data_IF_487314968197
#
_entry.id   IF_487314968197
#
_cell.length_a   1.000
_cell.length_b   1.000
_cell.length_c   1.000
_cell.angle_alpha   90.00
_cell.angle_beta   90.00
_cell.angle_gamma   90.00
#
_symmetry.space_group_name_H-M   'P 1'
#
loop_
_entity.id
_entity.type
_entity.pdbx_description
1 polymer ?
#
# COMPACT_ATOMS: atom_id res chain seq x y z
N UNK A 1 2.00 -23.30 -1.89
CA UNK A 1 3.45 -22.29 -1.92
C UNK A 1 3.53 -21.04 -2.04
N UNK A 2 4.38 -20.49 -1.04
CA UNK A 2 4.62 -19.41 -1.17
C UNK A 2 5.64 -18.64 -1.73
N UNK A 3 5.67 -18.10 -2.53
CA UNK A 3 6.90 -17.60 -3.59
C UNK A 3 6.96 -16.01 -3.36
N UNK A 4 8.26 -15.47 -3.72
CA UNK A 4 8.55 -14.16 -2.99
C UNK A 4 9.43 -13.23 -4.51
N UNK A 5 9.73 -11.90 -4.10
CA UNK A 5 10.81 -11.61 -5.32
C UNK A 5 10.97 -10.04 -4.01
N UNK A 6 12.50 -10.21 -4.79
CA UNK A 6 12.76 -9.01 -4.29
C UNK A 6 12.54 -7.62 -5.36
N UNK A 7 12.68 -6.56 -4.45
CA UNK A 7 12.27 -5.36 -5.83
C UNK A 7 12.96 -4.06 -5.21
N UNK A 8 13.20 -3.69 -6.73
CA UNK A 8 14.23 -2.21 -6.46
C UNK A 8 13.27 -1.56 -6.61
N UNK A 9 13.42 -0.32 -6.12
CA UNK A 9 12.39 1.06 -6.60
C UNK A 9 13.39 2.30 -5.89
N UNK A 10 13.13 3.68 -6.86
CA UNK A 10 13.70 4.29 -6.18
C UNK A 10 13.02 5.12 -4.70
N UNK A 11 12.71 4.26 -3.65
CA UNK A 11 12.18 4.93 -2.48
C UNK A 11 12.95 3.81 -1.81
N UNK A 12 13.73 2.91 -2.22
CA UNK A 12 13.93 1.54 -1.54
C UNK A 12 13.31 0.30 -2.10
N UNK A 13 13.96 -0.91 -1.85
CA UNK A 13 13.72 -2.20 -1.96
C UNK A 13 12.54 -2.75 -1.10
N UNK A 14 11.69 -3.32 -1.87
CA UNK A 14 10.74 -3.99 -1.29
C UNK A 14 10.68 -5.57 -1.44
N UNK A 15 9.88 -5.97 -1.23
CA UNK A 15 9.07 -7.31 -0.68
C UNK A 15 7.97 -7.89 -1.45
N UNK A 16 7.73 -8.78 -2.67
CA UNK A 16 6.45 -9.10 -3.06
C UNK A 16 6.64 -10.69 -2.65
N UNK A 17 5.16 -11.15 -1.79
CA UNK A 17 5.00 -12.22 -1.47
C UNK A 17 3.56 -12.50 -2.68
N UNK A 18 3.75 -13.91 -3.30
CA UNK A 18 2.71 -14.63 -3.73
C UNK A 18 2.42 -15.45 -3.28
N UNK A 19 0.74 -16.11 -3.43
CA UNK A 19 -0.15 -17.45 -2.93
C UNK A 19 -0.48 -18.21 -3.93
N UNK A 20 -0.34 -18.97 -4.85
CA UNK A 20 -0.77 -19.39 -6.29
C UNK A 20 -0.79 -18.22 -7.00
N UNK A 21 -2.17 -17.56 -7.58
CA UNK A 21 -1.58 -16.65 -8.89
C UNK A 21 -2.36 -15.33 -7.81
N UNK A 22 -2.09 -15.28 -6.55
CA UNK A 22 -2.52 -14.24 -6.33
C UNK A 22 -0.94 -13.22 -5.56
N UNK A 23 -1.10 -11.97 -5.54
CA UNK A 23 -0.18 -11.44 -4.53
C UNK A 23 -1.02 -10.91 -3.22
N UNK A 24 -0.30 -11.43 -2.55
CA UNK A 24 -0.58 -11.20 -0.72
C UNK A 24 -0.06 -10.49 -0.22
N UNK A 25 0.90 -9.92 -0.70
CA UNK A 25 2.02 -9.10 0.36
C UNK A 25 3.24 -7.97 -0.74
N UNK A 26 3.25 -6.98 -0.44
CA UNK A 26 4.39 -6.02 -0.75
C UNK A 26 4.34 -5.09 0.36
N UNK A 27 5.79 -5.22 0.55
CA UNK A 27 6.17 -3.79 1.68
C UNK A 27 7.74 -3.33 1.20
N UNK A 28 7.81 -2.35 1.75
CA UNK A 28 9.53 -2.01 1.62
C UNK A 28 9.48 -2.89 2.98
N UNK A 29 11.17 -3.14 2.83
CA UNK A 29 11.98 -4.26 3.73
C UNK A 29 12.09 -3.72 4.78
N UNK A 30 12.41 -2.28 5.10
CA UNK A 30 11.97 -1.99 6.18
C UNK A 30 11.19 -1.12 7.24
N UNK A 31 10.21 -1.13 6.96
CA UNK A 31 8.75 -0.82 7.07
C UNK A 31 8.04 -1.39 8.61
N UNK A 32 7.79 -1.11 9.06
CA UNK A 32 7.10 -0.87 10.09
C UNK A 32 6.43 -2.41 10.61
N UNK A 33 5.85 -2.98 9.39
CA UNK A 33 5.42 -4.48 9.81
C UNK A 33 6.08 -5.54 8.80
N UNK A 34 7.33 -4.97 8.38
CA UNK A 34 7.52 -6.24 7.21
C UNK A 34 8.22 -7.46 8.13
N UNK A 35 7.87 -8.26 7.10
CA UNK A 35 8.55 -9.21 7.13
C UNK A 35 10.12 -10.02 6.50
N UNK A 36 10.51 -10.16 6.95
CA UNK A 36 11.69 -11.17 5.81
C UNK A 36 11.00 -12.91 5.03
N UNK A 37 11.78 -12.84 3.71
CA UNK A 37 11.41 -13.89 3.85
C UNK A 37 11.43 -15.42 4.73
N UNK A 38 10.71 -16.33 4.56
CA UNK A 38 10.55 -17.27 5.82
C UNK A 38 11.54 -18.72 4.98
N UNK A 39 12.20 -19.61 5.17
CA UNK A 39 12.86 -20.71 5.02
C UNK A 39 12.14 -21.57 3.92
N UNK A 40 10.95 -21.96 4.42
CA UNK A 40 10.17 -22.40 3.33
C UNK A 40 9.77 -21.85 2.04
N UNK A 41 9.90 -20.49 1.95
CA UNK A 41 9.08 -19.83 0.68
C UNK A 41 10.56 -19.59 -0.22
N UNK A 42 9.88 -20.29 -1.73
CA UNK A 42 10.67 -19.91 -2.72
C UNK A 42 10.77 -18.74 -3.52
N UNK A 43 11.81 -17.81 -3.61
CA UNK A 43 12.68 -16.75 -4.63
C UNK A 43 12.25 -17.46 -6.07
N UNK A 44 11.17 -16.79 -6.30
CA UNK A 44 10.86 -16.73 -8.15
C UNK A 44 10.48 -15.65 -8.82
N UNK A 45 11.32 -14.94 -9.27
CA UNK A 45 10.84 -13.49 -9.59
C UNK A 45 10.30 -13.76 -10.79
N UNK A 46 10.03 -14.85 -11.83
CA UNK A 46 9.19 -15.32 -12.60
C UNK A 46 8.07 -15.67 -12.75
N UNK A 47 7.46 -15.87 -11.40
CA UNK A 47 6.34 -16.17 -11.10
C UNK A 47 5.38 -15.26 -11.68
N UNK A 48 4.42 -16.01 -12.43
CA UNK A 48 3.64 -14.42 -13.40
C UNK A 48 3.13 -13.43 -12.40
N UNK A 49 2.37 -13.36 -11.20
CA UNK A 49 2.12 -12.23 -10.52
C UNK A 49 3.35 -11.33 -9.92
N UNK A 50 4.00 -11.71 -9.89
CA UNK A 50 5.64 -11.27 -9.38
C UNK A 50 6.01 -10.39 -9.98
N UNK A 51 6.18 -11.71 -11.46
CA UNK A 51 6.72 -10.77 -12.43
C UNK A 51 6.09 -9.35 -12.98
N UNK A 52 4.37 -9.34 -13.16
CA UNK A 52 3.55 -8.27 -13.42
C UNK A 52 3.68 -7.14 -12.46
N UNK A 53 3.86 -7.78 -11.34
CA UNK A 53 4.08 -6.59 -10.09
C UNK A 53 5.55 -5.90 -9.96
N UNK A 54 6.57 -6.34 -10.27
CA UNK A 54 7.65 -5.67 -10.48
C UNK A 54 7.48 -4.47 -11.94
N UNK A 55 7.21 -5.71 -13.18
CA UNK A 55 6.85 -4.47 -14.28
C UNK A 55 5.45 -3.11 -14.40
N UNK A 56 4.26 -3.59 -13.13
CA UNK A 56 3.39 -2.45 -12.71
C UNK A 56 4.09 -1.31 -11.74
N UNK A 57 4.41 -1.77 -11.10
CA UNK A 57 5.92 -0.87 -10.16
C UNK A 57 6.78 -0.33 -11.45
N UNK A 58 6.98 -0.36 -12.11
CA UNK A 58 8.12 0.32 -12.68
C UNK A 58 7.55 1.17 -13.52
N UNK A 59 6.68 0.86 -14.43
CA UNK A 59 5.89 2.13 -14.72
C UNK A 59 4.99 2.80 -13.98
N UNK A 60 4.43 2.85 -12.50
CA UNK A 60 4.23 3.41 -11.91
C UNK A 60 5.15 4.85 -11.46
N UNK A 61 6.49 4.07 -10.64
CA UNK A 61 7.59 4.75 -11.05
C UNK A 61 7.95 5.88 -12.52
N UNK A 62 7.51 5.47 -12.96
CA UNK A 62 7.71 6.09 -14.22
C UNK A 62 6.70 7.31 -14.85
N UNK A 63 5.91 7.42 -13.75
CA UNK A 63 4.67 8.14 -14.23
C UNK A 63 3.82 7.77 -15.54
N UNK A 64 3.99 6.20 -15.72
CA UNK A 64 3.53 5.52 -16.86
C UNK A 64 2.01 5.35 -16.63
N UNK A 65 1.99 4.91 -15.31
CA UNK A 65 0.44 3.53 -14.37
C UNK A 65 0.28 4.58 -13.45
N UNK A 66 -0.88 4.60 -13.09
CA UNK A 66 -1.52 5.40 -12.07
C UNK A 66 -2.38 4.19 -11.30
N UNK A 67 -3.00 2.77 -12.11
CA UNK A 67 -3.46 1.97 -11.40
C UNK A 67 -3.19 0.70 -11.66
N UNK A 68 -3.02 0.11 -10.38
CA UNK A 68 -2.51 -1.50 -10.85
C UNK A 68 -3.81 -3.04 -11.33
N UNK A 69 -2.95 -3.61 -11.98
CA UNK A 69 -3.98 -4.27 -12.38
C UNK A 69 -3.68 -6.00 -12.12
N UNK A 70 -3.38 -6.25 -11.10
CA UNK A 70 -3.30 -7.49 -10.00
C UNK A 70 -4.12 -8.11 -9.71
N UNK A 71 -4.14 -9.74 -9.71
CA UNK A 71 -5.08 -10.60 -8.67
C UNK A 71 -4.40 -10.17 -7.23
N UNK A 72 -5.43 -9.88 -6.30
CA UNK A 72 -4.74 -9.29 -4.74
C UNK A 72 -5.71 -10.22 -4.19
N UNK A 73 -5.06 -10.71 -2.53
CA UNK A 73 -5.62 -12.25 -1.91
C UNK A 73 -4.79 -11.30 -0.49
N UNK A 74 -4.95 -10.33 0.03
CA UNK A 74 -4.71 -9.57 1.50
C UNK A 74 -5.58 -10.79 2.41
N UNK A 75 -4.48 -11.03 3.28
CA UNK A 75 -4.86 -11.48 4.68
C UNK A 75 -5.42 -10.38 5.49
N UNK A 76 -5.99 -10.85 6.09
CA UNK A 76 -6.80 -9.81 7.38
C UNK A 76 -8.26 -9.90 7.56
N UNK A 77 -8.23 -9.41 9.03
CA UNK A 77 -10.15 -9.16 9.61
C UNK A 77 -11.06 -8.94 8.39
N UNK A 78 -12.20 -9.45 8.50
CA UNK A 78 -13.50 -8.46 7.23
C UNK A 78 -13.50 -6.95 7.43
N UNK A 79 -13.25 -6.59 8.63
CA UNK A 79 -13.02 -4.99 8.66
C UNK A 79 -12.03 -4.45 8.03
N UNK A 80 -10.87 -5.18 7.98
CA UNK A 80 -9.69 -4.12 7.81
C UNK A 80 -9.50 -4.32 5.86
N UNK A 81 -9.83 -6.16 5.51
CA UNK A 81 -10.57 -6.01 3.74
C UNK A 81 -11.32 -4.97 3.47
N UNK A 82 -12.27 -4.65 4.13
CA UNK A 82 -13.21 -3.50 3.99
C UNK A 82 -12.74 -2.46 4.02
N UNK A 83 -11.67 -1.79 4.75
CA UNK A 83 -11.03 -0.79 4.87
C UNK A 83 -10.22 -0.68 3.45
N UNK A 84 -9.35 -2.08 3.57
CA UNK A 84 -8.75 -1.76 2.00
C UNK A 84 -9.34 -1.87 0.61
N UNK A 85 -10.26 -2.27 0.59
CA UNK A 85 -11.15 -2.46 -0.41
C UNK A 85 -11.54 -1.34 -1.26
N UNK A 86 -11.67 -0.24 0.31
CA UNK A 86 -12.29 1.18 -0.07
C UNK A 86 -10.93 2.28 -0.51
N UNK A 87 -9.78 1.89 0.37
CA UNK A 87 -8.47 2.66 -0.25
C UNK A 87 -7.96 2.12 -1.72
N UNK A 88 -8.62 0.68 -1.82
CA UNK A 88 -8.15 0.60 -3.25
C UNK A 88 -8.43 1.34 -4.71
N UNK A 89 -9.92 2.03 -3.93
CA UNK A 89 -10.55 3.25 -4.60
C UNK A 89 -10.76 4.27 -4.83
N UNK A 90 -9.53 5.07 -3.99
CA UNK A 90 -9.11 5.98 -4.29
C UNK A 90 -8.11 6.68 -5.38
N UNK A 91 -8.47 7.29 -6.10
CA UNK A 91 -7.60 7.51 -7.46
C UNK A 91 -6.84 8.23 -7.46
N UNK A 92 -5.74 7.85 -8.60
CA UNK A 92 -4.21 8.26 -8.36
C UNK A 92 -4.17 10.15 -8.36
N UNK A 93 -3.37 10.77 -7.44
CA UNK A 93 -3.78 12.29 -7.41
C UNK A 93 -4.14 12.83 -6.57
N UNK A 94 -5.13 11.64 -5.80
CA UNK A 94 -6.17 12.10 -5.28
C UNK A 94 -5.90 11.99 -3.54
N UNK A 95 -6.61 12.36 -2.30
CA UNK A 95 -6.65 12.10 -1.03
C UNK A 95 -8.08 12.22 -0.56
N UNK A 96 -8.08 11.08 0.74
CA UNK A 96 -9.15 11.03 1.13
C UNK A 96 -8.97 11.51 2.98
N UNK A 97 -9.53 12.03 4.22
CA UNK A 97 -9.56 12.02 4.84
C UNK A 97 -9.78 10.63 5.50
N UNK A 98 -9.08 9.95 6.78
CA UNK A 98 -9.50 8.93 7.61
C UNK A 98 -10.78 8.79 8.12
N UNK A 99 -11.60 9.73 8.38
CA UNK A 99 -13.00 9.88 8.98
C UNK A 99 -13.93 9.69 7.66
N UNK A 100 -13.39 9.92 6.24
CA UNK A 100 -14.37 9.40 5.27
C UNK A 100 -14.07 8.02 4.93
N UNK A 101 -12.86 7.71 4.84
CA UNK A 101 -12.44 6.37 4.99
C UNK A 101 -13.11 5.50 6.01
N UNK A 102 -13.31 5.84 6.93
CA UNK A 102 -14.44 4.96 8.18
C UNK A 102 -15.75 4.96 7.77
N UNK A 103 -16.14 5.76 7.16
CA UNK A 103 -17.88 6.20 6.38
C UNK A 103 -17.74 4.53 5.51
N UNK A 104 -17.10 5.48 4.38
CA UNK A 104 -17.11 4.51 3.17
C UNK A 104 -16.86 2.98 3.45
N UNK A 105 -16.10 2.38 4.84
CA UNK A 105 -16.13 0.85 4.83
C UNK A 105 -16.84 0.36 6.09
N UNK A 106 -18.06 1.51 6.32
CA UNK A 106 -19.26 1.41 6.83
C UNK A 106 -19.47 1.14 8.31
N UNK A 107 -18.33 2.05 8.80
CA UNK A 107 -17.82 2.56 10.57
C UNK A 107 -17.72 4.04 10.55
N UNK A 108 -18.86 4.89 10.17
CA UNK A 108 -18.63 5.94 10.72
C UNK A 108 -18.59 6.45 12.00
N UNK A 109 -17.81 7.46 12.00
CA UNK A 109 -16.98 7.97 13.49
C UNK A 109 -15.71 6.86 13.79
N UNK A 110 -15.63 5.77 13.22
CA UNK A 110 -14.36 5.19 13.45
C UNK A 110 -13.40 5.28 13.03
N UNK A 111 -12.78 6.35 12.51
CA UNK A 111 -11.99 7.31 12.18
C UNK A 111 -10.43 6.38 12.61
N UNK A 112 -10.47 6.35 14.15
CA UNK A 112 -8.92 5.75 14.53
C UNK A 112 -8.66 4.26 14.15
N UNK A 113 -10.12 3.37 13.91
CA UNK A 113 -10.13 2.24 13.69
C UNK A 113 -9.84 1.61 12.35
N UNK A 114 -10.11 2.71 11.08
CA UNK A 114 -9.96 3.03 10.10
C UNK A 114 -8.48 3.61 9.62
N UNK A 115 -8.14 4.18 10.79
CA UNK A 115 -6.43 4.70 10.26
C UNK A 115 -5.63 3.49 10.72
N UNK A 116 -5.81 2.11 11.95
CA UNK A 116 -5.49 1.28 12.20
C UNK A 116 -5.04 0.30 10.78
N UNK A 117 -6.34 -0.17 10.77
CA UNK A 117 -6.28 -0.65 9.54
C UNK A 117 -5.81 -0.49 8.71
N UNK A 118 -5.53 1.03 8.12
CA UNK A 118 -4.62 1.89 7.06
C UNK A 118 -3.01 1.10 7.26
N UNK A 119 -2.93 1.20 8.37
CA UNK A 119 -1.43 1.06 9.32
C UNK A 119 -1.42 -0.25 8.97
N UNK A 120 -2.08 -1.37 8.82
CA UNK A 120 -1.68 -2.58 8.75
C UNK A 120 -1.94 -3.18 6.96
N UNK A 121 -2.24 -2.63 5.97
CA UNK A 121 -2.89 -2.48 4.88
C UNK A 121 -1.25 -3.54 4.12
N UNK A 122 -0.98 -4.48 3.81
CA UNK A 122 0.11 -5.64 3.36
C UNK A 122 0.33 -5.16 2.08
N UNK A 123 -0.50 -4.47 1.42
CA UNK A 123 -0.09 -4.08 -0.16
C UNK A 123 0.25 -2.38 -0.59
N UNK A 124 1.28 -2.31 0.25
CA UNK A 124 1.73 -0.97 -0.21
C UNK A 124 1.66 -0.41 -1.83
N UNK A 125 1.29 0.87 -1.99
CA UNK A 125 1.19 1.31 -2.88
C UNK A 125 0.06 0.70 -4.28
N UNK A 126 0.36 -0.74 -4.38
CA UNK A 126 -0.84 -1.65 -5.15
C UNK A 126 -1.82 -0.72 -4.35
N UNK A 127 -2.69 -1.08 -3.02
CA UNK A 127 -3.63 -0.91 -2.21
C UNK A 127 -2.89 0.44 -1.94
N UNK A 128 -3.70 2.12 -2.27
CA UNK A 128 -2.81 3.18 -2.07
C UNK A 128 -2.98 4.17 -0.71
N UNK A 129 -2.66 3.23 0.35
CA UNK A 129 -2.69 3.42 1.82
C UNK A 129 -2.01 4.90 2.10
N UNK A 130 -1.09 5.70 1.45
CA UNK A 130 -0.70 6.77 0.96
C UNK A 130 -1.19 7.87 0.89
N UNK A 131 -2.60 7.78 0.19
CA UNK A 131 -3.43 9.00 0.20
C UNK A 131 -4.64 8.90 1.03
N UNK A 132 -4.06 8.49 2.17
CA UNK A 132 -5.32 8.29 3.04
C UNK A 132 -4.63 9.77 4.26
N UNK A 133 -5.02 10.47 4.45
CA UNK A 133 -4.59 11.62 5.41
C UNK A 133 -5.92 12.02 6.11
N UNK A 134 -5.10 12.87 7.05
CA UNK A 134 -6.08 13.28 8.23
C UNK A 134 -6.41 14.08 8.05
N UNK A 135 -7.74 14.67 8.99
CA UNK A 135 -8.82 16.37 8.49
C UNK A 135 -8.14 17.14 8.15
N UNK A 136 -8.40 18.02 7.15
CA UNK A 136 -7.30 19.18 6.27
C UNK A 136 -6.12 18.77 6.12
N UNK A 137 -6.11 17.37 5.57
CA UNK A 137 -4.96 16.75 4.58
C UNK A 137 -3.43 16.99 5.54
N UNK A 138 -3.79 16.97 6.12
CA UNK A 138 -2.01 16.74 7.62
C UNK A 138 -1.49 15.06 7.25
N UNK A 139 -0.38 14.91 6.90
CA UNK A 139 0.39 13.69 6.76
C UNK A 139 0.53 13.57 7.87
N UNK A 140 -0.39 12.23 8.25
CA UNK A 140 0.21 11.24 9.38
C UNK A 140 0.04 10.07 9.53
N UNK A 141 1.26 9.01 9.95
CA UNK A 141 1.28 7.71 10.04
C UNK A 141 1.37 7.19 8.41
N UNK A 142 2.28 6.67 8.54
CA UNK A 142 2.62 5.40 7.37
C UNK A 142 3.89 4.70 7.50
N UNK A 143 2.90 2.96 7.23
CA UNK A 143 4.07 2.09 7.86
C UNK A 143 5.68 1.93 7.07
N UNK A 144 5.63 2.89 5.91
CA UNK A 144 6.78 3.19 5.07
C UNK A 144 7.60 3.98 5.33
N UNK A 145 6.97 4.80 6.60
CA UNK A 145 7.37 6.39 6.78
C UNK A 145 6.90 7.44 5.63
N UNK A 146 6.94 8.32 6.79
CA UNK A 146 6.57 9.75 6.19
C UNK A 146 6.94 10.65 5.01
N UNK A 147 8.17 10.09 4.93
CA UNK A 147 9.39 10.76 4.06
C UNK A 147 8.89 9.87 2.41
N UNK A 148 8.29 8.90 2.87
CA UNK A 148 8.03 7.57 1.11
C UNK A 148 6.58 7.95 1.12
N UNK A 149 5.43 8.73 2.15
CA UNK A 149 4.38 8.66 1.52
C UNK A 149 4.61 10.38 1.20
N UNK A 150 5.15 11.41 1.57
CA UNK A 150 5.28 12.39 0.82
C UNK A 150 6.10 12.07 -0.17
N UNK A 151 6.72 11.40 -0.69
CA UNK A 151 7.37 11.44 -2.01
C UNK A 151 6.40 10.48 -2.81
N UNK A 152 5.59 9.84 -2.33
CA UNK A 152 4.86 9.25 -3.55
C UNK A 152 3.52 9.76 -3.66
N UNK A 153 2.45 10.73 -2.90
CA UNK A 153 1.65 11.70 -3.10
C UNK A 153 2.56 12.63 -4.60
N UNK A 154 3.71 13.20 -4.06
CA UNK A 154 4.37 13.98 -5.06
C UNK A 154 4.67 13.66 -6.35
N UNK A 155 4.93 12.03 -6.22
CA UNK A 155 5.01 11.32 -7.82
C UNK A 155 3.84 11.47 -8.35
N UNK A 156 2.74 11.36 -7.38
CA UNK A 156 1.00 11.12 -7.98
C UNK A 156 0.71 12.82 -8.45
N UNK A 157 1.48 13.68 -7.82
CA UNK A 157 0.72 15.14 -8.21
C UNK A 157 -0.27 15.60 -7.14
N UNK A 158 -0.42 14.57 -6.03
CA UNK A 158 -1.25 14.90 -5.38
C UNK A 158 -1.21 16.34 -4.11
N UNK A 159 -2.33 17.08 -3.77
CA UNK A 159 -1.73 18.14 -2.61
C UNK A 159 -1.81 17.44 -1.69
N UNK A 160 0.01 18.23 -1.27
CA UNK A 160 0.85 17.93 0.02
C UNK A 160 0.51 19.45 0.98
N UNK A 161 0.17 18.67 1.93
CA UNK A 161 -0.24 19.28 3.41
C UNK A 161 1.24 19.18 4.23
N UNK A 162 1.31 20.19 5.56
CA UNK A 162 2.38 19.78 6.33
C UNK A 162 2.18 18.67 6.77
N UNK A 163 3.17 18.40 7.65
CA UNK A 163 3.20 17.16 8.27
C UNK A 163 2.58 17.72 9.57
N UNK A 164 2.01 16.53 10.27
CA UNK A 164 1.78 17.04 11.53
C UNK A 164 2.43 16.94 12.56
N UNK A 165 2.57 17.98 13.64
CA UNK A 165 3.14 17.52 14.80
C UNK A 165 3.77 16.04 15.24
N UNK A 166 4.84 15.48 15.20
CA UNK A 166 5.29 14.69 16.16
C UNK A 166 4.94 14.59 17.20
#
# INVERSE_FOLDING_TARGET
>A
MTRYARLASPLGPLLAIAEGEALVALDFTDAKYARPPEPSWVEDPAWPVLRACAAQLAEYFAGERGRFDLPLAPRGTPFQRRVWAEIAKVPYGETIPYAELARRAGAPGSARAAGAATGRNPLAIVVPCHRIVATGGALTGYAGGLARKELLLALEGAPLAARAAA
#
